data_IF_918473635137
#
_entry.id   IF_918473635137
#
_cell.length_a   1.000
_cell.length_b   1.000
_cell.length_c   1.000
_cell.angle_alpha   90.00
_cell.angle_beta   90.00
_cell.angle_gamma   90.00
#
_symmetry.space_group_name_H-M   'P 1'
#
loop_
_entity.id
_entity.type
_entity.pdbx_description
1 polymer ?
#
# COMPACT_ATOMS: atom_id res chain seq x y z
N UNK A 1 -75.05 -53.11 -34.29
CA UNK A 1 -75.49 -51.36 -34.50
C UNK A 1 -74.21 -50.49 -33.99
N UNK A 2 -73.40 -50.92 -32.67
CA UNK A 2 -72.25 -50.45 -32.07
C UNK A 2 -70.87 -50.19 -32.83
N UNK A 3 -70.85 -50.91 -33.93
CA UNK A 3 -69.40 -51.01 -34.82
C UNK A 3 -69.89 -49.82 -35.98
N UNK A 4 -70.81 -49.63 -36.40
CA UNK A 4 -70.88 -48.52 -37.12
C UNK A 4 -70.81 -47.14 -36.69
N UNK A 5 -71.34 -47.08 -35.85
CA UNK A 5 -71.38 -45.75 -34.95
C UNK A 5 -69.66 -45.33 -34.64
N UNK A 6 -69.01 -46.63 -33.63
CA UNK A 6 -67.54 -45.88 -34.15
C UNK A 6 -66.67 -45.76 -35.19
N UNK A 7 -67.10 -46.29 -36.05
CA UNK A 7 -66.86 -46.23 -37.30
C UNK A 7 -67.06 -44.52 -37.74
N UNK A 8 -68.06 -44.06 -38.30
CA UNK A 8 -68.50 -42.33 -38.03
C UNK A 8 -67.80 -42.12 -37.39
N UNK A 9 -67.72 -42.15 -36.00
CA UNK A 9 -67.17 -41.06 -34.98
C UNK A 9 -65.56 -40.84 -35.22
N UNK A 10 -64.81 -41.98 -35.46
CA UNK A 10 -63.19 -42.00 -35.99
C UNK A 10 -63.46 -41.12 -36.85
N UNK A 11 -63.91 -41.73 -37.76
CA UNK A 11 -64.02 -40.77 -39.74
C UNK A 11 -64.46 -39.04 -39.22
N UNK A 12 -65.01 -38.61 -38.40
CA UNK A 12 -65.06 -37.45 -38.33
C UNK A 12 -64.51 -36.85 -37.44
N UNK A 13 -63.70 -37.45 -36.20
CA UNK A 13 -62.55 -37.00 -35.11
C UNK A 13 -61.28 -36.79 -35.89
N UNK A 14 -61.08 -37.70 -37.17
CA UNK A 14 -59.83 -37.90 -37.91
C UNK A 14 -60.16 -37.03 -38.86
N UNK A 15 -60.91 -36.23 -39.33
CA UNK A 15 -60.79 -35.49 -40.74
C UNK A 15 -61.30 -33.89 -39.75
N UNK A 16 -61.64 -33.95 -38.51
CA UNK A 16 -61.71 -32.63 -37.86
C UNK A 16 -60.44 -32.15 -36.94
N UNK A 17 -59.30 -33.67 -37.09
CA UNK A 17 -58.13 -33.26 -36.44
C UNK A 17 -57.36 -33.08 -37.69
N UNK A 18 -57.30 -33.60 -38.95
CA UNK A 18 -56.53 -33.33 -40.01
C UNK A 18 -56.53 -32.03 -40.63
N UNK A 19 -57.88 -31.23 -40.89
CA UNK A 19 -57.89 -30.21 -41.13
C UNK A 19 -56.72 -28.88 -40.77
N UNK A 20 -56.94 -29.16 -39.29
CA UNK A 20 -56.11 -27.62 -38.63
C UNK A 20 -54.75 -28.46 -38.30
N UNK A 21 -54.10 -29.50 -38.94
CA UNK A 21 -52.67 -29.85 -38.73
C UNK A 21 -52.52 -30.11 -40.27
N UNK A 22 -52.94 -30.07 -41.47
CA UNK A 22 -52.78 -30.16 -42.82
C UNK A 22 -52.43 -28.64 -43.00
N UNK A 23 -53.33 -27.26 -42.32
CA UNK A 23 -53.45 -26.20 -42.47
C UNK A 23 -52.20 -25.50 -41.61
N UNK A 24 -51.77 -25.80 -40.81
CA UNK A 24 -50.45 -26.01 -39.71
C UNK A 24 -49.42 -26.13 -40.46
N UNK A 25 -48.98 -27.33 -41.44
CA UNK A 25 -48.06 -27.61 -41.86
C UNK A 25 -47.54 -27.04 -42.81
N UNK A 26 -48.87 -26.59 -43.92
CA UNK A 26 -48.71 -25.58 -45.27
C UNK A 26 -48.47 -24.24 -45.07
N UNK A 27 -48.52 -24.24 -44.07
CA UNK A 27 -47.82 -22.45 -43.81
C UNK A 27 -48.80 -21.63 -44.47
N UNK A 28 -49.94 -21.59 -45.01
CA UNK A 28 -51.00 -20.85 -45.34
C UNK A 28 -51.45 -19.69 -44.59
N UNK A 29 -51.06 -18.49 -45.17
CA UNK A 29 -51.46 -17.43 -44.26
C UNK A 29 -52.65 -17.50 -43.38
N UNK A 30 -52.41 -16.58 -42.22
CA UNK A 30 -53.12 -16.65 -41.09
C UNK A 30 -54.81 -16.15 -41.83
N UNK A 31 -54.76 -15.85 -42.72
CA UNK A 31 -56.33 -15.50 -43.74
C UNK A 31 -57.07 -16.50 -44.23
N UNK A 32 -56.20 -17.49 -44.84
CA UNK A 32 -56.62 -18.43 -45.18
C UNK A 32 -56.84 -19.67 -44.44
N UNK A 33 -56.18 -19.45 -43.19
CA UNK A 33 -56.90 -20.66 -42.14
C UNK A 33 -57.83 -20.18 -41.25
N UNK A 34 -57.77 -19.13 -41.31
CA UNK A 34 -59.26 -18.50 -40.18
C UNK A 34 -60.60 -18.63 -41.28
N UNK A 35 -60.58 -18.29 -42.93
CA UNK A 35 -61.62 -18.23 -43.79
C UNK A 35 -61.76 -19.91 -43.47
N UNK A 36 -60.74 -20.89 -43.59
CA UNK A 36 -61.52 -22.18 -44.01
C UNK A 36 -61.67 -22.60 -41.96
N UNK A 37 -61.63 -22.30 -41.18
CA UNK A 37 -62.08 -22.88 -40.23
C UNK A 37 -63.23 -21.93 -39.47
N UNK A 38 -63.76 -20.66 -40.04
CA UNK A 38 -64.77 -20.19 -39.96
C UNK A 38 -65.78 -21.02 -40.84
N UNK A 39 -65.82 -21.44 -41.91
CA UNK A 39 -66.22 -21.96 -43.28
C UNK A 39 -66.87 -23.41 -42.12
N UNK A 40 -65.64 -24.16 -42.00
CA UNK A 40 -65.97 -25.27 -41.06
C UNK A 40 -66.98 -24.97 -39.88
N UNK A 41 -66.48 -24.31 -39.29
CA UNK A 41 -67.35 -23.61 -37.84
C UNK A 41 -68.93 -23.38 -38.65
N UNK A 42 -68.91 -22.75 -39.33
CA UNK A 42 -70.26 -22.18 -40.12
C UNK A 42 -71.05 -23.47 -40.54
N UNK A 43 -70.82 -24.05 -41.37
CA UNK A 43 -71.11 -25.67 -42.09
C UNK A 43 -71.17 -26.94 -39.98
N UNK A 44 -70.91 -26.77 -39.74
CA UNK A 44 -71.16 -27.48 -38.44
C UNK A 44 -71.94 -27.08 -37.39
N UNK A 45 -71.50 -25.90 -37.15
CA UNK A 45 -73.12 -25.08 -36.82
C UNK A 45 -74.49 -25.00 -37.57
N UNK A 46 -74.40 -25.14 -38.89
CA UNK A 46 -75.56 -25.33 -39.35
C UNK A 46 -75.98 -26.45 -39.18
N UNK A 47 -75.02 -27.64 -39.89
CA UNK A 47 -75.99 -28.84 -39.24
C UNK A 47 -76.07 -29.30 -38.10
N UNK A 48 -75.52 -28.24 -36.71
CA UNK A 48 -76.11 -28.84 -35.62
C UNK A 48 -77.58 -28.34 -35.60
N UNK A 49 -77.51 -26.28 -36.06
CA UNK A 49 -78.76 -26.48 -36.12
C UNK A 49 -79.91 -27.15 -36.71
N UNK A 50 -79.59 -27.69 -38.44
CA UNK A 50 -80.31 -28.42 -38.65
C UNK A 50 -80.88 -29.71 -38.06
N UNK A 51 -79.80 -30.30 -36.92
CA UNK A 51 -80.51 -31.68 -36.18
C UNK A 51 -81.09 -31.32 -35.15
N UNK A 52 -80.76 -29.66 -34.36
CA UNK A 52 -81.87 -29.80 -33.28
C UNK A 52 -83.54 -29.24 -33.93
N UNK A 53 -83.46 -28.62 -35.19
CA UNK A 53 -85.02 -28.19 -35.56
C UNK A 53 -85.63 -29.88 -36.40
N UNK A 54 -84.57 -30.75 -37.00
CA UNK A 54 -85.19 -32.18 -36.94
C UNK A 54 -85.27 -32.60 -35.80
N UNK A 55 -84.66 -32.46 -34.36
CA UNK A 55 -85.03 -32.80 -33.06
C UNK A 55 -86.44 -32.20 -32.26
N UNK A 56 -86.76 -30.98 -33.14
CA UNK A 56 -88.10 -30.04 -32.84
C UNK A 56 -89.24 -31.14 -33.89
N UNK A 57 -88.91 -31.39 -34.76
CA UNK A 57 -89.69 -31.55 -35.66
C UNK A 57 -90.07 -33.64 -35.30
N UNK A 58 -89.31 -34.36 -34.56
CA UNK A 58 -89.47 -35.73 -34.06
C UNK A 58 -90.83 -35.81 -34.35
N UNK A 59 -92.00 -35.12 -33.53
CA UNK A 59 -92.90 -36.18 -33.38
C UNK A 59 -93.51 -35.76 -34.46
N UNK A 60 -93.71 -35.03 -35.14
CA UNK A 60 -94.27 -35.05 -36.57
C UNK A 60 -93.89 -36.56 -37.52
N UNK A 61 -92.12 -36.60 -37.79
CA UNK A 61 -91.36 -37.41 -38.47
C UNK A 61 -91.56 -38.64 -38.16
N UNK A 62 -91.89 -39.35 -36.72
CA UNK A 62 -92.51 -40.49 -36.17
C UNK A 62 -93.87 -41.05 -36.65
N UNK A 63 -94.40 -39.72 -36.38
CA UNK A 63 -96.21 -39.96 -36.71
C UNK A 63 -96.21 -39.96 -37.55
N UNK A 64 -95.22 -39.86 -38.94
CA UNK A 64 -95.47 -39.93 -40.64
C UNK A 64 -94.74 -41.11 -41.02
N UNK A 65 -93.97 -41.64 -40.14
CA UNK A 65 -93.30 -42.85 -40.31
C UNK A 65 -93.51 -44.00 -39.88
N UNK A 66 -94.01 -44.32 -38.60
CA UNK A 66 -94.64 -44.97 -38.06
C UNK A 66 -96.18 -45.13 -37.37
N UNK A 67 -96.82 -44.08 -37.88
CA UNK A 67 -98.10 -43.83 -37.45
C UNK A 67 -98.64 -43.14 -35.83
N UNK A 68 -97.76 -43.56 -35.08
CA UNK A 68 -97.60 -42.98 -33.77
C UNK A 68 -96.52 -42.38 -33.21
N UNK A 69 -96.66 -41.35 -32.36
CA UNK A 69 -95.41 -40.45 -31.24
C UNK A 69 -94.34 -40.89 -30.17
N UNK A 70 -95.57 -41.94 -29.90
CA UNK A 70 -95.15 -42.44 -28.60
C UNK A 70 -95.51 -44.20 -28.33
N UNK A 71 -94.41 -44.77 -28.10
CA UNK A 71 -94.32 -46.21 -27.87
C UNK A 71 -93.96 -46.20 -26.38
N UNK A 72 -94.33 -46.55 -25.10
CA UNK A 72 -94.07 -46.33 -23.91
C UNK A 72 -93.63 -47.87 -24.00
N UNK A 73 -92.70 -48.03 -23.00
CA UNK A 73 -92.58 -49.46 -23.08
C UNK A 73 -93.35 -50.11 -22.06
N UNK A 74 -94.35 -49.37 -21.50
CA UNK A 74 -95.53 -50.09 -20.70
C UNK A 74 -96.84 -50.79 -21.73
N UNK A 75 -96.19 -49.80 -23.43
CA UNK A 75 -97.45 -50.04 -23.99
C UNK A 75 -96.85 -51.31 -25.08
N UNK A 76 -95.57 -51.64 -24.70
CA UNK A 76 -94.54 -52.71 -25.14
C UNK A 76 -95.18 -54.02 -24.48
N UNK A 77 -95.11 -53.74 -23.35
CA UNK A 77 -95.58 -54.88 -22.21
C UNK A 77 -96.81 -55.14 -22.40
N UNK A 78 -97.28 -54.01 -22.16
CA UNK A 78 -99.10 -54.09 -21.96
C UNK A 78 -99.88 -55.38 -23.55
N UNK A 79 -99.09 -55.40 -24.89
CA UNK A 79 -99.31 -55.90 -26.19
C UNK A 79 -99.05 -57.12 -26.18
N UNK A 80 -97.47 -57.20 -25.43
CA UNK A 80 -96.94 -58.63 -25.04
C UNK A 80 -97.92 -59.47 -24.10
N UNK A 81 -98.33 -59.10 -23.11
CA UNK A 81 -99.05 -59.66 -22.11
C UNK A 81 -100.81 -60.10 -22.65
N UNK A 82 -101.34 -58.90 -23.82
CA UNK A 82 -102.59 -59.21 -23.93
C UNK A 82 -102.38 -60.19 -25.67
N UNK A 83 -101.45 -60.27 -26.07
CA UNK A 83 -100.94 -61.69 -27.17
C UNK A 83 -100.52 -62.95 -26.47
N UNK A 84 -99.61 -62.47 -25.63
CA UNK A 84 -99.98 -63.96 -24.67
C UNK A 84 -101.23 -64.36 -23.77
N UNK A 85 -101.72 -63.99 -23.62
CA UNK A 85 -103.38 -64.45 -23.29
C UNK A 85 -103.94 -64.45 -24.25
N UNK A 86 -104.30 -63.75 -25.45
CA UNK A 86 -105.01 -64.19 -26.53
C UNK A 86 -104.57 -65.60 -27.12
N UNK A 87 -103.36 -66.05 -26.87
CA UNK A 87 -103.06 -67.17 -27.64
C UNK A 87 -102.54 -68.47 -26.84
N UNK A 88 -103.19 -68.13 -25.30
CA UNK A 88 -103.44 -69.24 -24.04
C UNK A 88 -105.12 -69.80 -24.54
N UNK A 89 -105.78 -68.86 -24.61
CA UNK A 89 -106.91 -69.03 -24.63
C UNK A 89 -107.74 -69.34 -26.13
N UNK A 90 -106.40 -69.73 -27.15
CA UNK A 90 -106.84 -70.07 -28.35
C UNK A 90 -107.39 -69.06 -29.47
N UNK A 91 -107.54 -68.10 -29.60
CA UNK A 91 -107.94 -67.28 -29.95
C UNK A 91 -106.37 -66.71 -30.48
N UNK A 92 -106.31 -67.43 -32.35
CA UNK A 92 -105.31 -67.24 -33.29
C UNK A 92 -105.55 -65.53 -33.61
N UNK A 93 -106.93 -64.75 -34.29
CA UNK A 93 -106.31 -64.22 -34.96
C UNK A 93 -106.21 -63.19 -34.13
N UNK A 94 -106.70 -62.81 -32.88
CA UNK A 94 -106.28 -61.55 -31.58
C UNK A 94 -104.83 -61.72 -31.12
N UNK A 95 -104.52 -63.35 -30.87
CA UNK A 95 -103.26 -63.46 -31.02
C UNK A 95 -102.01 -62.59 -32.04
N UNK A 96 -102.39 -63.10 -33.43
CA UNK A 96 -101.30 -62.65 -34.45
C UNK A 96 -101.44 -60.60 -34.65
N UNK A 97 -102.66 -60.31 -34.22
CA UNK A 97 -103.47 -58.80 -33.96
C UNK A 97 -102.03 -58.20 -33.15
N UNK A 98 -102.13 -58.59 -32.04
CA UNK A 98 -101.58 -58.69 -30.52
C UNK A 98 -99.65 -58.40 -30.89
N UNK A 99 -99.86 -59.57 -31.84
CA UNK A 99 -98.21 -59.87 -32.37
C UNK A 99 -97.43 -58.77 -32.89
N UNK A 100 -98.25 -57.94 -34.46
CA UNK A 100 -97.89 -57.05 -34.92
C UNK A 100 -97.84 -55.77 -34.00
N UNK A 101 -99.01 -55.42 -33.72
CA UNK A 101 -98.40 -54.48 -32.81
C UNK A 101 -97.93 -54.12 -31.69
N UNK A 102 -97.04 -55.57 -31.10
CA UNK A 102 -95.80 -55.85 -30.36
C UNK A 102 -94.63 -54.92 -31.40
N UNK A 103 -94.41 -55.83 -32.37
CA UNK A 103 -93.39 -55.82 -33.16
C UNK A 103 -93.32 -53.92 -33.47
N UNK A 104 -94.26 -53.61 -33.98
CA UNK A 104 -94.49 -52.02 -34.42
C UNK A 104 -93.94 -51.36 -33.30
N UNK A 105 -93.89 -51.39 -31.79
CA UNK A 105 -94.19 -50.66 -30.80
C UNK A 105 -92.57 -51.15 -30.54
N UNK A 106 -92.16 -52.11 -30.16
CA UNK A 106 -91.02 -52.57 -29.93
C UNK A 106 -89.74 -51.87 -31.43
N UNK A 107 -90.28 -51.91 -32.68
CA UNK A 107 -89.31 -51.39 -33.51
C UNK A 107 -89.31 -49.51 -33.54
N UNK A 108 -90.18 -49.33 -32.70
CA UNK A 108 -90.54 -47.86 -32.72
C UNK A 108 -89.69 -47.42 -31.73
N UNK A 109 -89.72 -48.61 -30.29
CA UNK A 109 -89.04 -47.98 -28.97
C UNK A 109 -87.58 -48.12 -29.49
N UNK A 110 -87.00 -49.26 -30.19
CA UNK A 110 -86.00 -49.63 -30.79
C UNK A 110 -85.10 -48.30 -31.43
N UNK A 111 -86.04 -47.95 -32.53
CA UNK A 111 -85.41 -47.12 -33.12
C UNK A 111 -84.94 -45.52 -32.36
N UNK A 112 -86.58 -45.23 -31.51
CA UNK A 112 -85.72 -44.24 -30.45
C UNK A 112 -85.35 -44.05 -29.62
N UNK A 113 -84.48 -45.72 -29.01
CA UNK A 113 -83.55 -45.28 -28.22
C UNK A 113 -82.11 -45.23 -29.07
N UNK A 114 -81.82 -46.38 -29.94
CA UNK A 114 -81.03 -46.24 -30.99
C UNK A 114 -80.83 -44.64 -31.57
N UNK A 115 -81.54 -43.92 -32.03
CA UNK A 115 -81.73 -42.10 -31.87
C UNK A 115 -81.16 -41.33 -31.07
N UNK A 116 -81.48 -41.79 -29.92
CA UNK A 116 -81.19 -40.91 -28.59
C UNK A 116 -79.48 -41.12 -28.35
N UNK A 117 -79.11 -42.70 -28.41
CA UNK A 117 -77.66 -42.84 -28.22
C UNK A 117 -76.86 -42.35 -29.57
N UNK A 118 -77.56 -42.19 -30.75
CA UNK A 118 -76.57 -41.73 -31.70
C UNK A 118 -76.48 -40.17 -31.59
N UNK A 119 -77.68 -39.61 -31.15
CA UNK A 119 -77.83 -37.85 -30.90
C UNK A 119 -76.70 -37.66 -29.72
N UNK A 120 -76.27 -38.14 -28.81
CA UNK A 120 -75.80 -38.18 -27.27
C UNK A 120 -74.48 -38.09 -27.78
N UNK A 121 -74.10 -39.21 -28.67
CA UNK A 121 -72.69 -39.71 -29.13
C UNK A 121 -72.29 -38.86 -29.97
N UNK A 122 -72.83 -38.17 -31.21
CA UNK A 122 -72.40 -37.04 -31.76
C UNK A 122 -72.07 -35.56 -30.86
N UNK A 123 -73.02 -35.66 -30.10
CA UNK A 123 -72.92 -33.96 -28.83
C UNK A 123 -71.39 -34.48 -28.61
N UNK A 124 -71.35 -35.55 -27.91
CA UNK A 124 -70.05 -35.93 -27.30
C UNK A 124 -69.03 -35.80 -28.31
N UNK A 125 -68.95 -35.95 -29.32
CA UNK A 125 -67.87 -36.18 -30.33
C UNK A 125 -67.30 -34.24 -31.07
N UNK A 126 -68.28 -34.02 -31.05
CA UNK A 126 -68.25 -32.89 -31.70
C UNK A 126 -67.65 -31.73 -30.26
N UNK A 127 -68.16 -32.03 -29.17
CA UNK A 127 -67.46 -31.24 -28.03
C UNK A 127 -65.91 -31.11 -27.61
N UNK A 128 -65.39 -32.98 -27.83
CA UNK A 128 -64.24 -33.09 -27.92
C UNK A 128 -63.64 -32.56 -29.12
N UNK A 129 -64.22 -32.69 -30.48
CA UNK A 129 -63.56 -31.82 -31.78
C UNK A 129 -63.15 -30.77 -31.44
N UNK A 130 -63.94 -29.73 -30.70
CA UNK A 130 -63.85 -28.51 -30.60
C UNK A 130 -62.85 -28.19 -29.30
N UNK A 131 -63.51 -28.91 -28.51
CA UNK A 131 -61.56 -28.70 -27.80
C UNK A 131 -60.38 -28.98 -27.92
N UNK A 132 -60.42 -30.35 -28.92
CA UNK A 132 -59.09 -30.01 -29.53
C UNK A 132 -58.40 -29.60 -30.23
N UNK A 133 -59.79 -28.86 -31.36
CA UNK A 133 -59.84 -27.76 -32.19
C UNK A 133 -59.13 -26.04 -31.34
N UNK A 134 -59.37 -25.84 -30.29
CA UNK A 134 -59.57 -24.77 -29.68
C UNK A 134 -57.97 -24.60 -28.58
N UNK A 135 -57.84 -26.31 -28.45
CA UNK A 135 -55.93 -26.66 -27.79
C UNK A 135 -55.26 -26.30 -28.77
N UNK A 136 -55.57 -26.73 -30.11
CA UNK A 136 -54.36 -26.52 -31.02
C UNK A 136 -54.26 -24.91 -31.21
N UNK A 137 -55.66 -23.94 -31.48
CA UNK A 137 -55.35 -23.01 -31.67
C UNK A 137 -54.37 -22.04 -31.10
N UNK A 138 -54.85 -22.21 -29.48
CA UNK A 138 -54.05 -21.62 -28.53
C UNK A 138 -52.75 -21.98 -28.11
N UNK A 139 -51.89 -23.24 -28.81
CA UNK A 139 -50.69 -23.81 -28.99
C UNK A 139 -50.34 -22.94 -29.92
N UNK A 140 -50.70 -22.53 -31.30
CA UNK A 140 -50.48 -21.43 -32.28
C UNK A 140 -50.35 -20.29 -31.63
N UNK A 141 -51.10 -19.56 -30.86
CA UNK A 141 -50.93 -18.51 -30.65
C UNK A 141 -49.62 -18.10 -29.62
N UNK A 142 -49.55 -19.15 -28.64
CA UNK A 142 -48.38 -19.28 -27.79
C UNK A 142 -46.92 -19.02 -28.57
N UNK A 143 -46.97 -20.46 -29.62
CA UNK A 143 -45.54 -20.42 -30.14
C UNK A 143 -45.20 -18.96 -31.12
N UNK A 144 -46.58 -18.63 -31.63
CA UNK A 144 -46.38 -17.25 -32.21
C UNK A 144 -45.54 -15.62 -31.07
N UNK A 145 -46.34 -15.63 -30.11
CA UNK A 145 -45.82 -15.22 -29.08
C UNK A 145 -44.30 -15.36 -28.90
N UNK A 146 -44.05 -16.72 -28.67
CA UNK A 146 -42.81 -16.98 -27.87
C UNK A 146 -41.75 -16.77 -29.12
N UNK A 147 -42.19 -16.78 -30.96
CA UNK A 147 -40.98 -15.75 -31.73
C UNK A 147 -41.02 -14.71 -31.92
N UNK A 148 -42.45 -13.84 -31.44
CA UNK A 148 -41.77 -11.85 -31.62
C UNK A 148 -41.64 -11.90 -30.27
N UNK A 149 -41.38 -12.94 -28.85
CA UNK A 149 -40.64 -12.45 -27.62
C UNK A 149 -38.61 -12.83 -27.94
N UNK A 150 -38.87 -13.77 -28.59
CA UNK A 150 -37.32 -14.16 -29.05
C UNK A 150 -36.36 -13.12 -30.18
N UNK A 151 -37.31 -12.80 -30.88
CA UNK A 151 -36.55 -11.55 -31.92
C UNK A 151 -36.50 -10.07 -30.90
N UNK A 152 -37.83 -9.90 -30.03
CA UNK A 152 -36.72 -8.40 -29.24
C UNK A 152 -35.69 -8.83 -28.14
N UNK A 153 -35.77 -10.42 -27.62
CA UNK A 153 -34.33 -10.90 -27.39
C UNK A 153 -33.01 -10.78 -27.56
N UNK A 154 -33.15 -11.44 -29.17
CA UNK A 154 -32.06 -10.60 -30.27
C UNK A 154 -31.45 -9.66 -30.35
N UNK A 155 -32.73 -8.46 -30.46
CA UNK A 155 -32.11 -6.94 -30.85
C UNK A 155 -32.19 -6.48 -29.61
N UNK A 156 -32.37 -7.02 -28.59
CA UNK A 156 -31.84 -6.50 -26.86
C UNK A 156 -30.22 -6.93 -26.94
N UNK A 157 -29.98 -8.23 -26.92
CA UNK A 157 -28.61 -8.80 -27.13
C UNK A 157 -27.28 -8.20 -28.21
N UNK A 158 -28.09 -7.41 -28.83
CA UNK A 158 -26.85 -7.11 -30.04
C UNK A 158 -26.87 -5.39 -29.86
N UNK A 159 -27.87 -4.85 -28.94
CA UNK A 159 -27.33 -3.56 -28.43
C UNK A 159 -26.60 -3.58 -27.30
N UNK A 160 -26.75 -4.70 -26.33
CA UNK A 160 -25.55 -4.90 -25.28
C UNK A 160 -24.32 -5.40 -25.83
N UNK A 161 -24.31 -5.81 -26.86
CA UNK A 161 -23.10 -5.92 -27.33
C UNK A 161 -22.55 -4.77 -27.91
N UNK A 162 -22.86 -3.95 -28.81
CA UNK A 162 -22.53 -2.64 -28.60
C UNK A 162 -22.35 -1.83 -27.66
N UNK A 163 -22.99 -1.76 -26.88
CA UNK A 163 -22.50 -0.82 -25.51
C UNK A 163 -21.26 -1.57 -24.86
N UNK A 164 -21.05 -3.01 -25.07
CA UNK A 164 -19.85 -3.42 -23.82
C UNK A 164 -18.69 -3.07 -24.75
N UNK A 165 -18.72 -3.28 -26.23
CA UNK A 165 -17.68 -2.33 -27.17
C UNK A 165 -17.67 -0.89 -26.90
N UNK A 166 -18.36 -0.13 -26.63
CA UNK A 166 -17.80 1.31 -26.37
C UNK A 166 -17.58 1.37 -25.39
N UNK A 167 -17.75 0.91 -24.14
CA UNK A 167 -17.71 0.71 -22.73
C UNK A 167 -15.48 0.44 -22.62
N UNK A 168 -15.83 -0.92 -23.48
CA UNK A 168 -13.94 -1.10 -23.53
C UNK A 168 -13.53 -0.16 -24.25
N UNK A 169 -13.74 0.57 -25.26
CA UNK A 169 -12.95 1.52 -25.78
C UNK A 169 -12.96 2.86 -24.67
N UNK A 170 -13.58 2.75 -23.96
CA UNK A 170 -13.66 4.16 -23.13
C UNK A 170 -12.84 3.88 -22.04
N UNK A 171 -12.74 2.26 -21.22
CA UNK A 171 -12.01 1.63 -20.24
C UNK A 171 -10.49 2.20 -20.95
N UNK A 172 -10.40 1.55 -22.26
CA UNK A 172 -8.83 1.93 -23.36
C UNK A 172 -8.34 3.01 -23.35
N UNK A 173 -9.58 4.18 -23.24
CA UNK A 173 -8.88 5.72 -23.52
C UNK A 173 -8.47 6.04 -22.02
N UNK A 174 -9.41 6.15 -21.14
CA UNK A 174 -9.11 6.10 -19.71
C UNK A 174 -7.64 5.66 -19.24
N UNK A 175 -6.65 4.17 -19.56
CA UNK A 175 -6.14 3.74 -19.48
C UNK A 175 -4.82 4.60 -20.28
N UNK A 176 -5.21 4.73 -21.11
CA UNK A 176 -4.44 5.96 -22.05
C UNK A 176 -3.94 7.00 -21.61
N UNK A 177 -5.06 7.75 -20.77
CA UNK A 177 -4.78 8.56 -20.04
C UNK A 177 -4.06 9.04 -18.80
N UNK A 178 -4.51 7.93 -17.89
CA UNK A 178 -4.09 7.39 -16.87
C UNK A 178 -2.17 7.64 -16.97
N UNK A 179 -1.68 6.75 -17.73
CA UNK A 179 -0.55 6.15 -18.25
C UNK A 179 -0.02 7.85 -18.71
N UNK A 180 -0.53 8.72 -19.00
CA UNK A 180 0.31 9.85 -19.79
C UNK A 180 0.49 10.83 -18.43
N UNK A 181 -0.10 10.96 -17.40
CA UNK A 181 -0.60 11.50 -16.35
C UNK A 181 0.77 10.97 -15.26
N UNK A 182 0.73 9.71 -15.21
CA UNK A 182 1.74 9.20 -14.75
C UNK A 182 3.57 9.71 -15.27
N UNK A 183 3.71 9.87 -16.67
CA UNK A 183 4.64 9.94 -17.39
C UNK A 183 4.80 11.50 -16.91
N UNK A 184 3.74 12.66 -16.99
CA UNK A 184 4.32 13.93 -16.61
C UNK A 184 4.01 13.89 -15.07
N UNK A 185 4.33 13.19 -14.52
CA UNK A 185 4.16 13.14 -12.72
C UNK A 185 5.98 12.52 -12.49
N UNK A 186 6.10 12.09 -13.11
CA UNK A 186 7.36 11.52 -13.34
C UNK A 186 8.57 12.52 -14.24
N UNK A 187 8.30 13.23 -15.12
CA UNK A 187 8.72 14.05 -16.06
C UNK A 187 9.06 15.24 -14.56
N UNK A 188 7.84 15.71 -14.10
CA UNK A 188 7.50 17.03 -13.13
C UNK A 188 8.63 16.34 -12.14
N UNK A 189 8.97 15.32 -11.88
CA UNK A 189 9.28 14.85 -10.05
C UNK A 189 10.91 15.16 -10.54
N UNK A 190 11.39 14.41 -11.80
CA UNK A 190 12.93 14.37 -12.51
C UNK A 190 13.22 15.94 -12.71
N UNK A 191 12.00 16.94 -13.39
CA UNK A 191 12.78 18.52 -13.36
C UNK A 191 13.27 19.05 -11.93
N UNK A 192 11.94 18.84 -11.07
CA UNK A 192 12.45 19.16 -9.21
C UNK A 192 13.29 18.61 -9.28
N UNK A 193 14.08 17.48 -8.92
CA UNK A 193 15.39 17.09 -9.06
C UNK A 193 16.70 17.82 -9.57
N UNK A 194 16.41 17.56 -10.53
CA UNK A 194 17.48 18.89 -11.46
C UNK A 194 17.79 20.14 -11.10
N UNK A 195 16.31 21.00 -10.82
CA UNK A 195 16.30 22.01 -10.24
C UNK A 195 17.46 22.31 -9.33
N UNK A 196 17.06 20.88 -7.84
CA UNK A 196 17.93 21.05 -6.91
C UNK A 196 18.77 20.92 -6.95
N UNK A 197 19.19 20.11 -7.84
CA UNK A 197 20.80 20.07 -7.97
C UNK A 197 21.94 21.12 -8.66
N UNK A 198 20.57 21.91 -9.22
CA UNK A 198 21.42 23.17 -9.79
C UNK A 198 21.32 23.85 -8.86
N UNK A 199 20.57 24.04 -8.42
CA UNK A 199 20.57 25.42 -6.63
C UNK A 199 21.92 24.60 -6.12
N UNK A 200 22.22 23.94 -5.75
CA UNK A 200 22.61 22.82 -4.82
C UNK A 200 24.53 23.50 -5.37
N UNK A 201 24.43 23.34 -6.69
CA UNK A 201 25.48 23.84 -7.42
C UNK A 201 26.26 25.02 -7.53
N UNK A 202 25.02 25.91 -7.45
CA UNK A 202 25.34 27.13 -7.84
C UNK A 202 25.24 28.20 -6.41
N UNK A 203 25.21 27.39 -5.57
CA UNK A 203 25.16 27.99 -3.31
C UNK A 203 26.55 27.80 -3.23
N UNK A 204 27.18 26.21 -3.93
CA UNK A 204 28.65 25.68 -3.33
C UNK A 204 29.32 26.23 -4.25
N UNK A 205 29.41 27.07 -5.44
CA UNK A 205 30.17 27.58 -6.18
C UNK A 205 30.30 28.95 -5.71
N UNK A 206 29.07 29.49 -5.04
CA UNK A 206 29.54 31.23 -4.36
C UNK A 206 29.79 30.85 -3.24
N UNK A 207 29.80 30.21 -2.48
CA UNK A 207 30.09 29.97 -1.30
C UNK A 207 31.39 29.36 -1.07
N UNK A 208 32.22 28.75 -2.34
CA UNK A 208 33.59 28.66 -2.83
C UNK A 208 33.99 29.52 -3.00
N UNK A 209 33.73 30.52 -4.23
CA UNK A 209 34.20 31.74 -4.82
C UNK A 209 34.10 32.62 -3.67
N UNK A 210 33.52 32.97 -2.57
CA UNK A 210 33.50 33.80 -1.64
C UNK A 210 34.66 33.12 -0.47
N UNK A 211 35.25 32.41 -0.50
CA UNK A 211 35.92 31.39 0.74
C UNK A 211 37.32 31.89 0.58
N UNK A 212 37.91 32.42 1.42
CA UNK A 212 39.48 32.79 2.16
C UNK A 212 39.99 31.53 2.09
N UNK A 213 41.29 31.39 1.52
CA UNK A 213 42.14 30.05 1.60
C UNK A 213 43.69 30.94 2.12
N UNK A 214 43.99 30.79 2.72
CA UNK A 214 45.51 31.07 3.97
C UNK A 214 45.85 29.70 4.40
N UNK A 215 47.27 29.95 4.19
CA UNK A 215 48.11 28.60 4.88
C UNK A 215 47.74 29.08 6.19
N UNK A 216 48.36 27.68 6.90
CA UNK A 216 48.66 27.48 8.39
C UNK A 216 49.14 28.79 9.01
N UNK A 217 50.75 29.07 8.20
CA UNK A 217 51.61 30.48 8.99
C UNK A 217 50.81 31.89 8.64
N UNK A 218 49.90 31.72 7.67
CA UNK A 218 49.04 33.46 7.73
C UNK A 218 48.69 33.05 8.33
N UNK A 219 47.35 32.23 8.71
CA UNK A 219 46.53 32.49 9.58
C UNK A 219 46.62 32.47 10.53
N UNK A 220 48.13 31.98 11.63
CA UNK A 220 48.82 32.31 13.10
C UNK A 220 48.85 33.58 12.69
N UNK A 221 49.73 34.16 11.90
CA UNK A 221 49.64 35.49 11.98
C UNK A 221 48.59 35.82 11.86
N UNK A 222 47.64 36.21 11.36
CA UNK A 222 46.34 36.96 11.65
C UNK A 222 45.62 36.91 12.85
N UNK A 223 46.01 36.02 13.89
CA UNK A 223 45.38 35.58 14.91
C UNK A 223 46.51 36.23 15.77
N UNK A 224 46.08 37.36 16.78
CA UNK A 224 47.43 38.58 17.35
C UNK A 224 47.64 37.53 18.59
N UNK A 225 47.22 36.66 18.80
CA UNK A 225 47.91 35.61 19.59
C UNK A 225 49.61 35.61 19.94
N UNK A 226 50.02 35.40 20.80
CA UNK A 226 51.71 35.06 20.50
C UNK A 226 51.42 33.60 20.88
N UNK A 227 51.34 32.79 19.54
CA UNK A 227 51.82 31.38 19.50
C UNK A 227 53.01 31.72 20.66
N UNK A 228 53.30 30.35 21.20
CA UNK A 228 54.32 30.26 22.28
C UNK A 228 55.69 29.75 20.95
N UNK A 229 56.86 31.01 21.15
CA UNK A 229 56.96 30.68 19.69
C UNK A 229 58.23 29.83 19.40
N UNK A 230 58.13 28.51 20.66
CA UNK A 230 58.79 27.67 20.67
C UNK A 230 57.91 26.76 21.23
N UNK A 231 57.01 25.87 21.43
CA UNK A 231 56.69 24.96 22.42
C UNK A 231 57.65 23.91 22.43
N UNK A 232 58.88 23.77 22.64
CA UNK A 232 59.76 22.80 22.83
C UNK A 232 59.03 21.59 24.23
N UNK A 233 59.01 20.56 23.92
CA UNK A 233 58.60 19.31 25.06
C UNK A 233 60.21 19.40 24.83
N UNK A 234 60.80 20.12 26.00
CA UNK A 234 62.10 19.36 26.76
C UNK A 234 61.91 18.60 27.74
N UNK A 235 62.02 17.24 26.88
CA UNK A 235 62.04 16.31 27.96
C UNK A 235 63.45 16.08 28.17
N UNK A 236 64.03 16.00 28.78
CA UNK A 236 65.01 16.46 29.70
C UNK A 236 66.80 15.82 28.80
N UNK A 237 66.15 14.88 28.11
CA UNK A 237 67.78 13.75 27.48
C UNK A 237 67.55 13.52 25.91
N UNK A 238 66.01 13.86 25.12
CA UNK A 238 66.21 13.47 23.38
C UNK A 238 64.97 14.60 23.28
N UNK A 239 65.47 15.37 22.44
CA UNK A 239 64.68 16.67 21.86
C UNK A 239 63.91 16.26 20.75
N UNK A 240 62.73 15.80 21.40
CA UNK A 240 61.22 15.71 20.06
C UNK A 240 60.77 16.83 19.63
N UNK A 241 61.20 17.41 18.41
CA UNK A 241 60.64 18.64 18.14
C UNK A 241 58.82 18.04 17.29
N UNK A 242 58.56 19.32 17.78
CA UNK A 242 56.87 19.05 17.18
C UNK A 242 57.09 20.09 16.31
N UNK A 243 56.93 20.01 15.01
CA UNK A 243 56.97 20.96 13.83
C UNK A 243 55.54 20.89 13.02
N UNK A 244 55.10 21.84 13.63
CA UNK A 244 53.71 22.42 12.88
C UNK A 244 54.19 22.82 11.33
N UNK A 245 53.14 22.04 11.00
CA UNK A 245 53.07 21.79 8.88
C UNK A 245 52.98 23.56 8.48
N UNK A 246 53.50 24.18 8.58
CA UNK A 246 52.70 25.64 8.21
C UNK A 246 52.28 25.60 6.41
N UNK A 247 52.21 24.60 5.41
CA UNK A 247 51.89 24.98 4.53
C UNK A 247 50.39 24.26 4.75
N UNK A 248 49.89 23.24 5.63
CA UNK A 248 48.97 23.45 4.99
C UNK A 248 48.04 24.96 4.80
N UNK A 249 46.88 24.47 3.70
CA UNK A 249 45.69 25.47 3.12
C UNK A 249 44.87 25.51 4.10
N UNK A 250 44.47 26.32 5.24
CA UNK A 250 43.29 26.35 5.57
C UNK A 250 42.03 27.32 5.11
N UNK A 251 40.77 27.30 4.99
CA UNK A 251 39.70 28.00 4.54
C UNK A 251 39.05 28.20 5.15
N UNK A 252 38.69 29.37 5.25
CA UNK A 252 37.45 30.29 6.30
C UNK A 252 36.02 30.15 5.56
N UNK A 253 35.36 30.36 6.69
CA UNK A 253 33.56 30.43 5.52
C UNK A 253 33.50 31.55 4.98
N UNK A 254 32.67 30.99 4.12
CA UNK A 254 31.84 32.52 2.97
C UNK A 254 31.82 33.55 3.85
N UNK A 255 32.13 34.45 2.75
CA UNK A 255 32.24 36.10 3.58
C UNK A 255 30.68 36.48 4.11
N UNK A 256 30.50 37.57 4.83
CA UNK A 256 29.26 37.53 5.20
C UNK A 256 28.14 38.24 3.91
N UNK A 257 28.45 38.86 3.18
CA UNK A 257 27.92 39.17 1.90
C UNK A 257 27.59 38.06 1.48
N UNK A 258 27.78 36.87 0.86
CA UNK A 258 27.48 35.56 0.39
C UNK A 258 26.43 35.20 1.23
N UNK A 259 26.71 35.15 2.78
CA UNK A 259 25.69 34.53 3.49
C UNK A 259 24.27 35.11 3.50
N UNK A 260 24.86 36.95 3.62
CA UNK A 260 23.36 37.36 3.85
C UNK A 260 22.69 37.16 2.53
N UNK A 261 22.64 37.19 1.51
CA UNK A 261 22.51 36.95 0.18
C UNK A 261 21.81 35.51 -0.25
N UNK A 262 22.09 34.11 0.75
CA UNK A 262 21.78 33.25 0.43
C UNK A 262 21.13 32.90 1.19
N UNK A 263 20.91 33.82 2.69
CA UNK A 263 19.71 33.75 3.84
C UNK A 263 18.98 34.71 3.24
N UNK A 264 18.76 35.65 2.77
CA UNK A 264 17.55 36.39 1.63
C UNK A 264 16.90 35.56 0.26
N UNK A 265 17.57 34.64 0.05
CA UNK A 265 17.48 33.78 -0.79
C UNK A 265 15.98 32.17 0.42
N UNK A 266 17.14 32.09 0.99
CA UNK A 266 15.93 30.98 2.02
C UNK A 266 15.02 31.65 2.53
N UNK A 267 15.15 33.18 2.64
CA UNK A 267 13.63 33.87 3.22
C UNK A 267 12.90 34.06 1.74
N UNK A 268 12.98 33.85 1.26
CA UNK A 268 12.28 34.01 0.51
C UNK A 268 10.90 32.98 0.09
N UNK A 269 9.58 32.93 0.38
CA UNK A 269 8.45 32.00 0.39
C UNK A 269 8.74 31.13 -0.53
N UNK A 270 8.41 31.63 -1.93
CA UNK A 270 8.61 30.75 -3.12
C UNK A 270 10.26 29.68 -3.08
N UNK A 271 11.29 30.22 -2.71
CA UNK A 271 12.24 29.27 -2.73
C UNK A 271 12.58 28.95 -1.70
N UNK A 272 12.28 29.06 -0.52
CA UNK A 272 12.74 28.65 0.86
C UNK A 272 12.74 27.13 1.22
N UNK A 273 12.44 26.58 0.88
CA UNK A 273 12.08 25.02 0.97
C UNK A 273 12.85 24.36 0.18
N UNK A 274 13.44 25.00 -0.90
CA UNK A 274 14.32 24.31 -2.06
C UNK A 274 16.11 24.71 -1.51
N UNK A 275 15.72 26.00 -1.05
CA UNK A 275 16.93 26.52 -0.78
C UNK A 275 17.96 25.56 1.13
N UNK A 276 16.51 25.68 1.58
CA UNK A 276 17.00 24.62 2.82
C UNK A 276 17.50 23.13 2.71
N UNK A 277 16.38 22.62 1.94
CA UNK A 277 16.79 21.31 1.51
C UNK A 277 18.23 21.45 0.59
N UNK A 278 18.67 22.31 0.05
CA UNK A 278 20.18 22.95 -0.65
C UNK A 278 21.25 22.51 -0.03
N UNK A 279 20.73 23.39 1.25
CA UNK A 279 21.66 24.01 2.27
C UNK A 279 21.68 22.19 2.93
N UNK A 280 21.22 22.01 3.56
CA UNK A 280 21.18 20.20 4.66
C UNK A 280 21.84 19.69 3.45
N UNK A 281 21.72 19.36 2.11
CA UNK A 281 22.57 18.69 0.97
C UNK A 281 23.88 18.98 1.31
N UNK A 282 24.24 20.05 1.31
CA UNK A 282 25.68 21.09 1.62
C UNK A 282 26.67 20.82 2.75
N UNK A 283 25.98 19.97 3.89
CA UNK A 283 26.52 19.60 5.03
C UNK A 283 27.17 17.87 4.52
N UNK A 284 27.07 17.75 3.54
CA UNK A 284 27.44 16.43 3.47
C UNK A 284 29.32 16.50 2.43
N UNK A 285 29.37 18.23 2.01
CA UNK A 285 30.60 18.33 0.75
C UNK A 285 31.82 18.34 1.77
N UNK A 286 32.80 17.77 0.90
CA UNK A 286 34.06 17.55 1.13
C UNK A 286 34.61 19.17 1.80
N UNK A 287 34.14 20.08 0.67
CA UNK A 287 34.89 21.67 1.05
C UNK A 287 34.32 22.23 2.31
N UNK A 288 35.70 22.39 3.67
CA UNK A 288 35.01 23.02 4.63
C UNK A 288 34.46 23.89 4.58
N UNK A 289 34.56 25.28 3.81
CA UNK A 289 34.03 26.71 3.54
C UNK A 289 32.90 26.23 3.70
N UNK A 290 31.93 25.15 2.54
CA UNK A 290 31.04 24.90 2.06
C UNK A 290 29.84 24.22 3.16
N UNK A 291 30.63 23.48 4.31
CA UNK A 291 30.05 22.90 5.32
C UNK A 291 29.86 24.04 6.32
N UNK A 292 30.68 24.78 6.93
CA UNK A 292 30.61 25.95 7.26
C UNK A 292 29.80 26.49 6.62
N UNK A 293 29.92 27.48 5.93
CA UNK A 293 28.63 28.23 5.12
C UNK A 293 26.94 27.30 5.19
N UNK A 294 26.82 26.13 5.31
CA UNK A 294 25.42 25.94 5.56
C UNK A 294 24.94 25.69 6.45
N UNK A 295 26.18 25.08 7.81
CA UNK A 295 25.94 25.66 9.15
C UNK A 295 25.54 26.64 10.05
N UNK A 296 26.23 27.58 9.28
CA UNK A 296 26.02 29.27 9.51
C UNK A 296 24.63 29.61 9.15
N UNK A 297 24.46 29.47 8.04
CA UNK A 297 22.87 30.01 7.61
C UNK A 297 21.72 29.22 8.10
N UNK A 298 21.91 27.80 7.95
CA UNK A 298 21.18 27.31 8.25
C UNK A 298 20.48 27.58 10.20
N UNK A 299 21.53 27.28 10.89
CA UNK A 299 21.42 27.88 11.85
C UNK A 299 20.76 29.38 12.28
N UNK A 300 20.86 30.61 11.49
CA UNK A 300 20.47 31.69 11.20
C UNK A 300 19.06 31.26 11.06
N UNK A 301 18.72 30.65 10.44
CA UNK A 301 17.55 30.04 9.99
C UNK A 301 16.67 29.32 10.99
N UNK A 302 17.17 28.77 11.89
CA UNK A 302 16.25 28.17 13.09
C UNK A 302 16.12 26.79 12.66
N UNK A 303 16.73 26.11 11.74
CA UNK A 303 16.82 24.64 11.44
C UNK A 303 18.13 23.58 11.36
N UNK A 304 17.57 23.23 12.70
CA UNK A 304 17.99 21.78 13.08
C UNK A 304 18.31 20.78 11.60
N UNK A 305 19.28 20.34 11.46
CA UNK A 305 19.48 19.04 10.59
C UNK A 305 19.00 18.17 11.39
N UNK A 306 19.26 16.93 10.52
CA UNK A 306 19.46 15.54 11.21
C UNK A 306 20.25 15.01 11.78
N UNK A 307 20.64 14.40 12.93
CA UNK A 307 21.52 13.89 14.21
C UNK A 307 22.58 13.69 13.82
N UNK A 308 23.28 13.84 12.58
CA UNK A 308 24.65 13.58 12.23
C UNK A 308 25.94 14.64 12.20
N UNK A 309 26.90 13.97 12.29
CA UNK A 309 28.15 14.36 12.71
C UNK A 309 28.85 15.01 11.61
N UNK A 310 29.14 16.14 11.90
CA UNK A 310 29.22 16.68 10.92
C UNK A 310 31.11 16.93 10.72
N UNK A 311 31.85 16.96 9.79
CA UNK A 311 33.54 16.42 9.82
C UNK A 311 33.60 18.11 8.94
N UNK A 312 34.30 18.83 9.70
CA UNK A 312 35.29 20.10 9.03
C UNK A 312 36.56 19.43 9.39
N UNK A 313 37.14 19.28 8.01
CA UNK A 313 38.67 19.44 8.00
C UNK A 313 39.22 20.52 7.04
N UNK A 314 40.69 20.95 7.92
CA UNK A 314 41.27 22.36 7.22
C UNK A 314 40.55 23.57 7.60
N UNK A 315 39.35 24.04 8.15
CA UNK A 315 38.56 24.74 8.31
C UNK A 315 39.35 26.25 9.46
N UNK A 316 38.94 27.23 9.35
CA UNK A 316 39.44 28.52 10.17
C UNK A 316 38.02 28.64 10.52
N UNK A 317 37.58 29.02 11.90
CA UNK A 317 36.44 29.34 12.58
C UNK A 317 37.04 30.66 13.26
N UNK A 318 37.25 32.03 13.20
CA UNK A 318 37.59 33.05 13.61
C UNK A 318 36.48 33.43 14.86
N UNK A 319 35.25 33.34 14.66
CA UNK A 319 34.22 33.30 15.52
C UNK A 319 33.18 33.10 15.41
N UNK A 320 32.35 32.11 15.64
CA UNK A 320 31.28 31.40 15.26
C UNK A 320 30.21 31.11 16.36
N UNK A 321 28.85 31.72 16.64
CA UNK A 321 28.23 30.97 18.00
C UNK A 321 26.95 30.64 16.74
N UNK A 322 26.44 29.79 17.86
CA UNK A 322 25.63 29.10 17.18
C UNK A 322 24.53 28.58 18.24
N UNK A 323 23.38 28.93 17.87
CA UNK A 323 22.20 29.02 18.80
C UNK A 323 21.57 27.73 18.59
N UNK A 324 21.72 26.32 17.78
CA UNK A 324 20.97 25.52 17.70
C UNK A 324 21.99 24.11 18.65
N UNK A 325 21.58 22.84 18.31
CA UNK A 325 22.42 21.91 18.85
C UNK A 325 22.46 21.38 16.96
N UNK A 326 24.37 21.23 17.48
CA UNK A 326 24.85 20.79 16.51
C UNK A 326 26.43 19.99 17.00
N UNK A 327 26.30 18.36 16.25
CA UNK A 327 27.40 17.61 15.93
C UNK A 327 28.30 17.91 15.11
N UNK A 328 29.33 18.08 15.90
CA UNK A 328 30.40 18.77 15.03
C UNK A 328 31.99 17.96 15.53
N UNK A 329 32.57 17.84 14.11
CA UNK A 329 33.71 16.97 14.09
C UNK A 329 35.10 18.06 13.45
N UNK A 330 35.85 18.45 14.27
CA UNK A 330 36.74 19.08 13.75
C UNK A 330 38.30 18.28 13.23
N UNK A 331 38.59 18.43 11.94
CA UNK A 331 40.12 17.80 11.96
C UNK A 331 40.95 18.58 11.65
N UNK A 332 41.85 18.84 11.66
CA UNK A 332 43.38 19.57 11.51
C UNK A 332 42.89 20.82 10.91
N UNK A 333 41.88 21.71 12.33
CA UNK A 333 40.91 23.12 11.37
C UNK A 333 42.04 23.93 12.60
N UNK A 334 41.40 25.14 12.71
CA UNK A 334 41.96 26.03 13.60
C UNK A 334 40.43 26.90 14.02
N UNK A 335 39.94 26.60 15.28
CA UNK A 335 38.55 26.93 15.94
C UNK A 335 38.96 28.17 17.02
N UNK A 336 38.76 29.36 16.56
CA UNK A 336 39.51 30.62 17.62
C UNK A 336 38.56 30.45 18.76
N UNK A 337 37.40 30.85 18.18
CA UNK A 337 36.32 30.64 19.10
C UNK A 337 34.95 30.48 18.75
N UNK A 338 34.38 29.27 19.63
CA UNK A 338 33.22 28.66 19.10
C UNK A 338 32.17 28.55 20.67
N UNK A 339 31.14 29.51 20.35
CA UNK A 339 29.79 29.13 21.33
C UNK A 339 28.72 28.64 20.94
N UNK A 340 29.05 27.26 21.50
CA UNK A 340 27.42 26.86 21.10
C UNK A 340 26.77 25.71 22.30
N UNK A 341 25.84 26.42 22.78
CA UNK A 341 25.90 25.57 24.71
C UNK A 341 25.06 24.28 24.24
N UNK A 342 24.11 23.85 23.30
CA UNK A 342 23.90 22.78 22.82
C UNK A 342 24.57 21.48 22.26
N UNK A 343 26.02 22.19 21.46
CA UNK A 343 26.57 21.47 20.72
C UNK A 343 27.23 20.35 21.22
N UNK A 344 27.84 19.21 20.46
CA UNK A 344 28.73 17.90 20.66
C UNK A 344 29.52 18.31 19.56
N UNK A 345 31.41 18.98 20.42
CA UNK A 345 32.37 18.84 19.48
C UNK A 345 32.85 18.07 19.82
N UNK A 346 33.55 17.23 18.63
CA UNK A 346 34.66 16.42 18.69
C UNK A 346 35.88 17.23 17.66
N UNK A 347 36.92 17.48 18.81
CA UNK A 347 38.12 17.86 17.73
C UNK A 347 39.46 16.79 17.75
N UNK A 348 40.03 16.35 16.29
CA UNK A 348 41.00 15.79 16.23
C UNK A 348 42.08 16.83 15.64
N UNK A 349 43.03 16.34 16.07
CA UNK A 349 44.26 17.23 15.44
C UNK A 349 44.45 18.95 15.06
N UNK A 350 43.04 19.27 16.12
CA UNK A 350 42.80 21.02 15.31
C UNK A 350 43.44 21.75 16.72
N UNK A 351 43.71 23.13 16.31
CA UNK A 351 43.83 24.31 17.72
C UNK A 351 42.73 24.41 17.99
N UNK A 352 42.20 24.83 19.14
CA UNK A 352 41.13 25.34 20.14
C UNK A 352 41.83 26.42 20.81
N UNK A 353 41.19 27.55 20.68
CA UNK A 353 41.70 28.78 21.51
C UNK A 353 40.72 29.30 23.08
N UNK A 354 39.12 29.01 22.25
CA UNK A 354 38.19 29.71 23.48
C UNK A 354 37.12 28.73 22.76
N UNK A 355 36.21 27.96 23.87
CA UNK A 355 34.86 27.07 23.85
C UNK A 355 34.27 27.29 24.76
N UNK A 356 33.18 27.76 24.43
CA UNK A 356 31.88 27.82 25.88
C UNK A 356 30.73 26.53 25.22
N UNK A 357 31.04 25.81 25.21
CA UNK A 357 30.49 24.37 24.91
C UNK A 357 30.18 23.52 25.52
N UNK A 358 29.08 22.72 25.87
CA UNK A 358 28.22 22.30 26.74
C UNK A 358 28.35 20.40 26.72
N UNK A 359 29.30 19.83 26.05
CA UNK A 359 30.45 18.62 25.42
C UNK A 359 30.94 18.78 24.53
N UNK A 360 32.35 18.33 25.40
CA UNK A 360 33.80 18.17 24.31
C UNK A 360 33.94 17.15 24.93
N UNK A 361 34.52 16.63 23.13
CA UNK A 361 35.41 15.15 23.62
C UNK A 361 36.37 14.86 22.49
N UNK A 362 37.51 15.29 23.03
CA UNK A 362 38.68 15.30 21.92
C UNK A 362 39.96 14.33 22.78
N UNK A 363 40.37 13.77 21.82
CA UNK A 363 41.36 12.84 21.59
C UNK A 363 42.81 13.53 20.87
N UNK A 364 44.00 14.20 21.53
CA UNK A 364 44.96 14.48 20.58
C UNK A 364 44.71 16.09 20.29
N UNK A 365 44.17 17.00 21.19
CA UNK A 365 44.56 18.26 20.95
C UNK A 365 45.32 19.27 21.36
N UNK A 366 45.59 20.06 20.73
CA UNK A 366 46.18 21.36 21.66
C UNK A 366 45.06 22.30 22.20
N UNK A 367 44.71 22.59 23.51
CA UNK A 367 44.00 23.34 24.10
C UNK A 367 44.98 24.52 24.54
N UNK A 368 44.79 25.59 23.85
CA UNK A 368 45.49 26.64 24.28
C UNK A 368 44.54 27.80 24.90
N UNK A 369 44.51 27.81 26.53
CA UNK A 369 43.92 28.84 26.87
C UNK A 369 44.52 30.12 27.18
N UNK A 370 43.83 30.78 26.35
CA UNK A 370 44.24 32.00 26.31
C UNK A 370 44.02 33.02 27.29
N UNK A 371 44.10 32.71 28.48
CA UNK A 371 44.20 33.44 29.96
C UNK A 371 44.79 32.43 30.95
N UNK A 372 45.99 33.05 31.76
CA UNK A 372 46.27 32.20 32.86
C UNK A 372 44.73 32.26 33.92
N UNK A 373 44.41 30.74 34.20
CA UNK A 373 43.66 30.24 34.97
C UNK A 373 44.73 29.94 36.30
N UNK A 374 45.12 30.42 37.52
CA UNK A 374 45.75 29.40 38.40
C UNK A 374 44.44 28.65 38.98
N UNK A 375 44.71 27.43 39.08
CA UNK A 375 43.75 26.65 39.12
C UNK A 375 43.97 26.37 40.62
N UNK A 376 43.25 27.11 41.19
CA UNK A 376 42.89 27.17 42.84
C UNK A 376 41.36 26.68 43.29
N UNK A 377 41.13 25.43 42.82
CA UNK A 377 39.60 25.26 43.79
C UNK A 377 38.65 24.83 42.59
N UNK A 378 39.01 22.93 42.28
CA UNK A 378 38.18 22.48 41.62
C UNK A 378 36.58 22.28 42.55
N UNK A 379 35.65 22.91 42.51
CA UNK A 379 34.41 22.30 43.57
C UNK A 379 33.33 21.69 42.36
N UNK A 380 33.44 20.22 42.92
CA UNK A 380 32.36 19.05 42.57
C UNK A 380 31.68 18.79 43.45
N UNK A 381 30.61 20.01 43.67
CA UNK A 381 29.36 19.39 44.47
C UNK A 381 28.54 19.71 43.75
N UNK A 382 28.18 19.53 42.32
CA UNK A 382 26.70 19.19 41.43
C UNK A 382 27.83 18.90 40.15
N UNK A 383 26.85 17.26 39.65
CA UNK A 383 27.17 16.57 38.76
C UNK A 383 28.14 15.59 38.68
N UNK A 384 28.45 14.94 39.37
CA UNK A 384 28.62 12.79 38.57
C UNK A 384 27.65 12.51 39.44
N UNK A 385 26.88 12.34 38.14
CA UNK A 385 25.97 11.16 38.59
C UNK A 385 25.82 9.20 38.65
N UNK A 386 26.82 8.64 38.27
CA UNK A 386 27.33 7.45 38.51
C UNK A 386 28.70 7.30 37.66
N UNK A 387 29.57 6.67 38.96
CA UNK A 387 30.69 6.08 38.47
C UNK A 387 30.54 4.65 38.57
N UNK A 388 30.01 3.71 37.70
CA UNK A 388 29.92 2.13 37.67
C UNK A 388 31.15 1.45 37.83
N UNK A 389 31.37 1.57 39.11
CA UNK A 389 33.01 0.34 39.47
C UNK A 389 32.20 -0.91 39.95
N UNK A 390 32.95 -1.64 39.46
CA UNK A 390 32.45 -3.72 39.32
C UNK A 390 32.91 -4.05 41.00
N UNK A 391 33.77 -3.88 41.54
CA UNK A 391 34.20 -3.55 43.00
C UNK A 391 35.28 -2.77 43.89
N UNK A 392 34.77 -2.54 45.14
CA UNK A 392 35.29 -1.96 46.14
C UNK A 392 35.49 -2.93 46.91
N UNK A 393 37.14 -2.78 47.50
CA UNK A 393 37.45 -3.92 48.40
C UNK A 393 38.45 -2.91 49.18
N UNK A 394 38.08 -2.88 50.91
CA UNK A 394 38.69 -2.33 51.46
C UNK A 394 38.97 -3.47 52.39
N UNK A 395 41.04 -3.53 52.80
CA UNK A 395 41.54 -4.46 53.09
C UNK A 395 42.67 -3.46 54.42
N UNK A 396 42.27 -3.35 55.44
CA UNK A 396 43.24 -2.70 56.21
C UNK A 396 42.94 -0.93 55.75
N UNK A 397 44.17 -0.25 56.07
CA UNK A 397 43.96 1.24 55.97
C UNK A 397 44.29 1.33 54.35
N UNK A 398 43.52 0.59 53.12
CA UNK A 398 43.93 0.72 51.47
C UNK A 398 42.48 0.25 51.21
N UNK A 399 42.19 1.64 49.85
CA UNK A 399 40.90 1.57 49.69
C UNK A 399 41.86 1.28 48.14
N UNK A 400 41.07 0.56 47.54
CA UNK A 400 41.52 0.00 46.42
C UNK A 400 40.09 -0.53 45.10
N UNK A 401 39.89 0.61 44.02
CA UNK A 401 38.93 0.95 43.23
C UNK A 401 39.62 0.02 41.71
N UNK A 402 38.86 -1.05 41.53
CA UNK A 402 38.79 -1.56 39.89
C UNK A 402 37.89 -1.12 38.91
N UNK A 403 38.12 -0.14 37.59
CA UNK A 403 37.06 -0.21 37.25
C UNK A 403 37.59 -0.40 35.65
N UNK A 404 36.85 -1.03 34.32
CA UNK A 404 37.58 -0.76 32.77
C UNK A 404 38.07 0.26 32.12
N UNK A 405 37.35 1.61 32.55
CA UNK A 405 37.86 2.72 31.94
C UNK A 405 38.18 3.54 32.77
N UNK A 406 38.74 4.24 33.91
CA UNK A 406 39.32 5.15 34.36
C UNK A 406 40.37 5.91 33.88
N UNK A 407 39.76 7.34 33.28
CA UNK A 407 41.00 8.26 33.00
C UNK A 407 41.80 8.36 33.80
N UNK A 408 43.21 8.70 33.12
CA UNK A 408 44.44 8.46 34.12
C UNK A 408 44.11 10.64 34.01
N UNK A 409 44.54 10.38 35.66
CA UNK A 409 44.39 12.08 35.89
C UNK A 409 45.69 11.94 36.53
N UNK A 410 47.19 12.70 36.39
CA UNK A 410 48.23 12.60 36.99
C UNK A 410 47.81 14.14 37.84
N UNK A 411 48.18 13.75 39.52
CA UNK A 411 47.95 14.66 40.37
C UNK A 411 46.41 14.84 41.36
N UNK A 412 46.56 13.46 41.41
CA UNK A 412 45.13 13.89 43.03
C UNK A 412 46.10 14.65 44.05
N UNK A 413 45.91 15.45 44.37
CA UNK A 413 46.75 15.68 46.15
C UNK A 413 45.85 15.83 46.95
N UNK A 414 44.42 15.53 46.52
CA UNK A 414 43.02 15.69 47.85
C UNK A 414 42.28 14.98 47.54
N UNK A 415 41.84 13.79 47.74
CA UNK A 415 40.37 13.32 47.49
C UNK A 415 39.36 13.79 48.76
N UNK A 416 38.47 14.70 48.56
CA UNK A 416 37.55 14.29 49.35
C UNK A 416 36.33 13.71 49.05
N UNK A 417 35.71 12.56 49.73
CA UNK A 417 34.96 11.75 50.35
C UNK A 417 34.11 12.61 51.29
N UNK A 418 32.94 12.77 51.16
CA UNK A 418 31.85 13.60 52.54
C UNK A 418 31.31 12.44 53.21
N UNK A 419 32.43 12.42 54.32
CA UNK A 419 31.92 12.09 55.70
C UNK A 419 31.31 13.36 56.69
N UNK A 420 29.69 13.45 57.27
CA UNK A 420 29.69 14.62 57.94
C UNK A 420 30.52 15.06 58.85
N UNK A 421 31.66 13.90 59.35
CA UNK A 421 32.43 14.06 60.54
C UNK A 421 33.57 15.14 60.08
N UNK A 422 34.00 15.34 59.05
CA UNK A 422 35.17 16.23 58.99
C UNK A 422 36.75 15.61 58.51
N UNK A 423 36.86 14.19 58.61
CA UNK A 423 38.00 13.98 58.57
C UNK A 423 39.21 14.01 56.97
N UNK A 424 40.22 14.65 57.24
CA UNK A 424 40.68 15.21 56.09
C UNK A 424 41.84 13.76 56.08
N UNK A 425 42.03 13.08 54.72
CA UNK A 425 42.96 12.35 54.44
C UNK A 425 44.20 12.39 53.99
N UNK A 426 45.15 12.59 54.23
CA UNK A 426 46.58 12.81 53.61
C UNK A 426 47.16 11.78 53.12
N UNK A 427 47.02 11.65 51.53
CA UNK A 427 47.45 10.74 50.96
C UNK A 427 48.98 10.95 50.56
N UNK A 428 50.00 10.08 51.29
CA UNK A 428 51.67 10.16 50.33
C UNK A 428 51.36 9.31 49.58
N UNK A 429 51.92 9.31 48.26
CA UNK A 429 52.29 8.95 47.33
C UNK A 429 53.46 7.73 47.67
N UNK A 430 53.48 6.39 47.76
CA UNK A 430 54.57 5.39 47.93
C UNK A 430 54.17 4.90 46.64
N UNK A 431 55.06 4.80 46.55
CA UNK A 431 55.66 3.50 45.28
C UNK A 431 56.37 3.05 45.83
N UNK A 432 54.91 1.63 46.37
CA UNK A 432 55.58 0.56 46.99
C UNK A 432 55.24 -0.94 46.49
N UNK A 433 55.73 -1.09 44.84
CA UNK A 433 55.54 -2.52 44.18
C UNK A 433 56.32 -3.45 45.16
N UNK A 434 55.48 -4.34 45.72
CA UNK A 434 55.53 -5.71 46.22
C UNK A 434 55.88 -6.70 45.25
N UNK A 435 56.49 -7.15 44.93
CA UNK A 435 56.36 -8.61 44.19
C UNK A 435 58.25 -9.13 44.33
N UNK A 436 58.34 -10.34 45.00
CA UNK A 436 58.95 -11.28 45.77
C UNK A 436 59.48 -11.67 44.51
N UNK A 437 60.93 -11.80 44.56
CA UNK A 437 62.08 -13.14 43.76
C UNK A 437 61.41 -12.80 42.30
N UNK A 438 62.54 -13.04 41.31
CA UNK A 438 64.52 -12.55 41.48
C UNK A 438 64.88 -12.60 39.87
N UNK A 439 65.66 -11.56 39.78
CA UNK A 439 66.87 -11.49 38.77
C UNK A 439 66.56 -10.00 37.70
N UNK A 440 67.51 -9.51 38.09
CA UNK A 440 67.84 -7.96 37.33
C UNK A 440 67.81 -7.89 35.51
N UNK A 441 67.44 -6.40 35.37
CA UNK A 441 67.30 -5.58 34.24
C UNK A 441 66.14 -5.30 33.41
N UNK A 442 65.39 -4.60 34.36
CA UNK A 442 64.44 -3.67 33.98
C UNK A 442 64.24 -2.52 34.65
N UNK A 443 65.68 -1.27 34.53
CA UNK A 443 65.75 -0.31 34.75
C UNK A 443 65.55 0.74 33.77
N UNK A 444 66.22 -0.01 32.55
CA UNK A 444 66.77 0.91 31.09
C UNK A 444 65.43 0.84 30.20
N UNK A 445 64.05 0.51 30.75
CA UNK A 445 63.37 0.17 29.68
C UNK A 445 61.73 1.10 29.50
N UNK A 446 61.90 2.09 30.49
CA UNK A 446 60.52 3.01 30.96
C UNK A 446 60.82 4.74 30.82
N UNK A 447 62.33 4.44 30.17
CA UNK A 447 62.72 5.86 29.55
C UNK A 447 63.08 6.15 28.25
N UNK A 448 62.43 5.16 26.90
CA UNK A 448 62.88 4.87 25.55
C UNK A 448 61.97 5.09 25.00
N UNK A 449 60.59 4.82 25.03
CA UNK A 449 59.14 4.59 24.11
C UNK A 449 58.41 6.00 24.01
N UNK A 450 59.00 7.08 24.33
CA UNK A 450 58.08 8.25 24.02
C UNK A 450 57.84 9.02 22.62
N UNK A 451 58.76 8.54 21.80
CA UNK A 451 58.80 9.17 20.59
C UNK A 451 57.71 8.51 19.38
N UNK A 452 57.30 7.03 19.65
CA UNK A 452 56.53 6.00 18.95
C UNK A 452 55.45 6.80 19.07
N UNK A 453 55.13 6.62 20.38
CA UNK A 453 53.12 7.45 20.33
C UNK A 453 52.97 8.43 20.07
N UNK A 454 54.35 9.46 19.91
CA UNK A 454 53.76 10.94 19.22
C UNK A 454 53.87 10.38 17.51
N UNK A 455 54.57 9.62 16.94
CA UNK A 455 54.48 9.14 15.76
C UNK A 455 53.85 8.67 14.50
N UNK A 456 52.45 7.54 15.98
CA UNK A 456 50.86 7.31 15.88
C UNK A 456 50.54 8.41 15.47
N UNK A 457 50.54 9.53 16.05
CA UNK A 457 49.62 11.16 16.07
C UNK A 457 50.40 11.72 14.71
N UNK A 458 51.98 12.03 14.27
CA UNK A 458 51.54 12.66 13.07
C UNK A 458 51.40 11.96 11.53
N UNK A 459 51.33 10.76 11.91
CA UNK A 459 51.05 9.56 10.71
C UNK A 459 49.17 9.73 10.36
N UNK A 460 48.66 10.71 11.07
CA UNK A 460 47.03 10.50 11.10
C UNK A 460 46.38 12.27 11.13
N UNK A 461 47.92 12.85 10.92
CA UNK A 461 47.02 14.53 11.30
C UNK A 461 48.49 15.35 9.86
N UNK A 462 47.76 15.89 9.40
CA UNK A 462 48.37 16.69 8.71
C UNK A 462 48.72 18.13 9.05
N UNK A 463 48.92 18.32 9.83
CA UNK A 463 49.36 19.53 11.02
C UNK A 463 50.06 19.50 11.89
N UNK A 464 50.48 18.34 12.03
CA UNK A 464 51.99 18.25 12.83
C UNK A 464 52.72 17.32 12.74
N UNK A 465 54.20 17.25 12.10
CA UNK A 465 55.06 16.46 11.71
C UNK A 465 55.80 16.68 13.17
N UNK A 466 56.82 14.79 13.41
CA UNK A 466 57.53 14.95 14.12
C UNK A 466 59.10 14.44 13.51
N UNK A 467 60.01 15.40 13.93
CA UNK A 467 61.08 14.80 13.57
C UNK A 467 62.51 14.87 14.62
N UNK A 468 63.26 14.05 14.47
CA UNK A 468 64.67 13.71 15.48
C UNK A 468 65.60 14.69 15.51
N UNK A 469 65.44 15.49 16.64
CA UNK A 469 66.89 16.78 16.23
C UNK A 469 68.14 16.10 15.98
N UNK A 470 68.98 16.67 15.54
CA UNK A 470 70.43 16.16 15.46
C UNK A 470 70.59 15.90 16.95
N UNK A 471 71.56 14.79 17.33
CA UNK A 471 72.17 14.45 18.39
C UNK A 471 73.34 15.82 18.56
N UNK A 472 73.10 16.74 19.41
CA UNK A 472 74.48 17.34 19.40
C UNK A 472 75.39 16.66 20.18
N UNK A 473 76.99 16.64 19.67
CA UNK A 473 77.73 15.50 20.21
C UNK A 473 77.92 16.89 21.83
N UNK A 474 78.22 16.06 22.65
CA UNK A 474 78.75 16.33 24.37
C UNK A 474 79.92 16.56 24.54
N UNK A 475 80.37 17.33 24.15
CA UNK A 475 81.84 17.67 24.53
C UNK A 475 82.01 18.03 26.10
N UNK A 476 83.06 16.55 26.53
CA UNK A 476 83.61 16.67 27.89
C UNK A 476 83.93 18.07 28.20
N UNK A 477 83.87 18.33 29.63
CA UNK A 477 84.78 19.10 30.34
C UNK A 477 86.25 18.80 30.44
N UNK A 478 86.55 19.97 30.01
CA UNK A 478 88.37 20.02 30.02
C UNK A 478 88.56 20.06 31.53
N UNK A 479 89.13 19.19 32.12
CA UNK A 479 89.08 19.11 33.26
C UNK A 479 90.97 19.74 33.45
N UNK A 480 90.61 20.68 34.36
CA UNK A 480 92.16 21.69 34.19
C UNK A 480 92.86 20.71 35.91
N UNK A 481 93.80 19.81 35.15
CA UNK A 481 95.15 19.92 36.10
C UNK A 481 95.79 20.90 36.39
N UNK A 482 95.86 20.99 37.78
CA UNK A 482 97.47 21.49 38.07
C UNK A 482 97.66 20.85 39.55
N UNK A 483 98.98 20.65 39.71
CA UNK A 483 100.34 19.51 40.23
C UNK A 483 100.11 18.30 39.45
#
# INVERSE_FOLDING_TARGET
MTKHLSFWLGVFAAALLAVPIAGGIMGATEQEVRRIAVTVFVVVAGLVVALVVALFFRDWILRKLFGRAEATLDDVSASLIAGVSAASAGDRDAATAHAQALVQRGMGWYAWTGFYRWVIATAVALLLAFGAFMGTVLLFEQNRKLGEQTEVLRAQGERLAEQTGFMQAQTELMQAQTERLQEQTEAAALQNEIAMLNLVSDLRTRMLASARRVSLAEAIGEVDYPLPAKTRLINQEETCEVYVNTGVELTYPPNGATRAAILGLAANSRLAEQVQQALVFLLQDDEPAVVMGAILILDSLDITPPDDLFSIRNGILPAVWLDLEWRLAFSDSIVHMLRCPACVVTVTGSLLYTSQVDGFYGSHNFEVYGDLLDITEFDADNRLQSINATGISIIGNEVSIVGNHLPYIPDVHRLKLGDPNGISWKIKPHLATRNFLAGQRVVDRVLADTCPTLQSFANHNDLFSFRRGPLEPIVPPRGVLDF
#
